data_IF_123012315436
#
_entry.id   IF_123012315436
#
_cell.length_a   1.000
_cell.length_b   1.000
_cell.length_c   1.000
_cell.angle_alpha   90.00
_cell.angle_beta   90.00
_cell.angle_gamma   90.00
#
_symmetry.space_group_name_H-M   'P 1'
#
loop_
_entity.id
_entity.type
_entity.pdbx_description
1 polymer ?
#
# COMPACT_ATOMS: atom_id res chain seq x y z
N UNK A 1 -27.91 -0.74 -13.61
CA UNK A 1 -28.60 -1.46 -14.59
C UNK A 1 -30.36 -0.98 -14.46
N UNK A 2 -30.76 0.05 -13.50
CA UNK A 2 -32.13 0.41 -13.30
C UNK A 2 -32.47 1.78 -14.33
N UNK A 3 -31.92 2.65 -15.41
CA UNK A 3 -32.06 3.43 -15.83
C UNK A 3 -32.90 3.27 -17.40
N UNK A 4 -32.57 2.11 -17.46
CA UNK A 4 -33.10 1.72 -19.24
C UNK A 4 -34.29 1.56 -19.18
N UNK A 5 -35.17 0.78 -17.82
CA UNK A 5 -36.73 1.03 -18.11
C UNK A 5 -37.32 2.30 -18.41
N UNK A 6 -37.31 3.73 -18.21
CA UNK A 6 -37.47 5.07 -18.20
C UNK A 6 -37.62 5.43 -20.16
N UNK A 7 -36.60 4.62 -20.67
CA UNK A 7 -36.38 4.75 -21.53
C UNK A 7 -37.42 3.63 -22.44
N UNK A 8 -37.32 2.95 -22.12
CA UNK A 8 -38.42 1.84 -22.84
C UNK A 8 -40.27 2.33 -22.47
N UNK A 9 -40.33 2.75 -21.37
CA UNK A 9 -41.81 3.19 -21.32
C UNK A 9 -41.93 4.65 -21.67
N UNK A 10 -41.35 5.35 -22.56
CA UNK A 10 -41.16 6.76 -22.92
C UNK A 10 -41.48 6.38 -24.12
N UNK A 11 -40.85 5.54 -24.74
CA UNK A 11 -41.15 4.88 -26.10
C UNK A 11 -42.40 4.20 -26.49
N UNK A 12 -42.66 3.39 -25.53
CA UNK A 12 -43.96 2.82 -25.28
C UNK A 12 -45.18 3.59 -25.63
N UNK A 13 -45.41 4.70 -24.75
CA UNK A 13 -45.76 5.53 -24.55
C UNK A 13 -46.14 6.46 -25.98
N UNK A 14 -44.47 6.85 -26.35
CA UNK A 14 -44.95 7.67 -27.34
C UNK A 14 -45.40 7.02 -28.89
N UNK A 15 -45.51 5.35 -29.08
CA UNK A 15 -46.35 4.81 -29.59
C UNK A 15 -47.61 4.31 -29.86
N UNK A 16 -48.42 5.33 -28.49
CA UNK A 16 -49.46 4.52 -28.29
C UNK A 16 -49.95 3.17 -27.81
N UNK A 17 -48.64 2.55 -27.64
CA UNK A 17 -48.64 0.99 -26.92
C UNK A 17 -49.47 0.84 -25.51
N UNK A 18 -49.53 2.20 -24.56
CA UNK A 18 -49.72 2.04 -23.89
C UNK A 18 -50.35 3.49 -22.88
N UNK A 19 -51.35 3.22 -22.44
CA UNK A 19 -52.20 4.53 -21.92
C UNK A 19 -51.50 5.10 -20.61
N UNK A 20 -51.91 6.64 -20.56
CA UNK A 20 -51.36 7.05 -19.90
C UNK A 20 -51.15 6.90 -18.09
N UNK A 21 -52.50 6.11 -17.48
CA UNK A 21 -52.74 5.67 -16.15
C UNK A 21 -51.61 4.90 -15.98
N UNK A 22 -50.91 3.70 -16.97
CA UNK A 22 -50.10 2.88 -16.69
C UNK A 22 -48.82 3.13 -17.01
N UNK A 23 -48.10 4.30 -17.69
CA UNK A 23 -47.19 5.13 -17.74
C UNK A 23 -46.34 5.52 -16.61
N UNK A 24 -48.03 6.41 -16.11
CA UNK A 24 -48.13 7.01 -14.39
C UNK A 24 -47.41 5.96 -13.57
N UNK A 25 -48.14 4.46 -13.53
CA UNK A 25 -47.65 3.48 -12.36
C UNK A 25 -46.63 3.16 -12.89
N UNK A 26 -46.00 2.79 -14.08
CA UNK A 26 -44.63 2.01 -14.42
C UNK A 26 -43.09 3.41 -13.57
N UNK A 27 -43.62 4.44 -14.20
CA UNK A 27 -43.03 5.53 -13.61
C UNK A 27 -42.56 5.47 -12.43
N UNK A 28 -43.42 5.40 -11.56
CA UNK A 28 -43.65 5.09 -10.00
C UNK A 28 -43.25 4.21 -9.32
N UNK A 29 -42.81 3.29 -10.00
CA UNK A 29 -42.21 1.57 -9.45
C UNK A 29 -40.70 2.12 -9.54
N UNK A 30 -40.49 2.25 -10.82
CA UNK A 30 -39.02 2.42 -11.00
C UNK A 30 -38.47 3.48 -10.25
N UNK A 31 -38.99 4.72 -9.76
CA UNK A 31 -38.74 5.89 -8.91
C UNK A 31 -38.47 5.55 -7.63
N UNK A 32 -39.68 4.48 -7.15
CA UNK A 32 -39.53 3.96 -5.39
C UNK A 32 -38.34 3.24 -5.69
N UNK A 33 -38.27 2.14 -6.01
CA UNK A 33 -37.10 1.56 -6.34
C UNK A 33 -35.34 1.90 -6.61
N UNK A 34 -35.39 3.25 -7.07
CA UNK A 34 -33.99 4.36 -7.42
C UNK A 34 -34.26 4.49 -6.44
N UNK A 35 -34.92 4.81 -5.08
CA UNK A 35 -34.76 5.56 -3.89
C UNK A 35 -34.66 4.82 -2.76
N UNK A 36 -35.33 3.33 -2.99
CA UNK A 36 -34.68 2.21 -1.86
C UNK A 36 -33.26 1.77 -2.64
N UNK A 37 -32.55 2.05 -3.43
CA UNK A 37 -31.46 1.58 -3.29
C UNK A 37 -29.99 2.39 -2.74
N UNK A 38 -30.13 3.33 -2.77
CA UNK A 38 -28.95 4.11 -1.83
C UNK A 38 -30.01 4.03 -0.22
N UNK A 39 -31.20 3.94 -0.09
CA UNK A 39 -31.84 3.46 1.36
C UNK A 39 -30.60 2.23 2.17
N UNK A 40 -31.08 0.94 1.00
CA UNK A 40 -30.07 -0.40 1.32
C UNK A 40 -28.64 -0.25 1.56
N UNK A 41 -28.12 0.48 0.92
CA UNK A 41 -26.47 0.66 0.34
C UNK A 41 -25.98 1.32 2.22
N UNK A 42 -26.22 2.65 2.25
CA UNK A 42 -26.60 3.28 3.63
C UNK A 42 -27.16 2.49 4.78
N UNK A 43 -27.81 1.46 4.68
CA UNK A 43 -28.47 0.50 6.19
C UNK A 43 -27.70 -1.11 5.98
N UNK A 44 -26.99 -1.32 4.92
CA UNK A 44 -25.92 -1.89 4.62
C UNK A 44 -24.42 -1.29 5.59
N UNK A 45 -23.85 -0.40 5.11
CA UNK A 45 -22.82 0.45 5.67
C UNK A 45 -23.52 1.16 7.37
N UNK A 46 -24.72 0.85 7.53
CA UNK A 46 -24.98 1.21 8.96
C UNK A 46 -25.20 0.05 10.01
N UNK A 47 -25.39 -1.02 9.50
CA UNK A 47 -25.27 -2.01 9.70
C UNK A 47 -23.61 -2.97 10.47
N UNK A 48 -23.21 -2.60 9.40
CA UNK A 48 -21.26 -2.75 9.99
C UNK A 48 -20.65 -1.76 10.41
N UNK A 49 -21.37 -0.24 10.71
CA UNK A 49 -20.97 0.74 11.54
C UNK A 49 -21.14 0.77 13.02
N UNK A 50 -22.64 0.09 13.27
CA UNK A 50 -22.66 0.19 14.52
C UNK A 50 -22.67 -0.82 15.51
N UNK A 51 -21.75 -2.37 14.66
CA UNK A 51 -21.25 -3.12 15.53
C UNK A 51 -19.91 -2.74 14.87
N UNK A 52 -19.39 -1.67 14.81
CA UNK A 52 -18.02 -1.51 14.61
C UNK A 52 -17.30 -0.39 16.25
N UNK A 53 -18.42 -0.55 16.99
CA UNK A 53 -17.88 -0.80 18.26
C UNK A 53 -17.33 -2.15 18.31
N UNK A 54 -16.11 -2.33 17.89
CA UNK A 54 -15.61 -3.62 18.59
C UNK A 54 -15.26 -4.11 20.15
N UNK A 55 -16.78 -5.03 19.63
CA UNK A 55 -16.83 -5.93 20.67
C UNK A 55 -15.06 -7.30 20.56
N UNK A 56 -14.38 -6.71 20.81
CA UNK A 56 -13.52 -7.73 20.23
C UNK A 56 -14.08 -8.90 21.78
N UNK A 57 -14.15 -9.87 21.48
CA UNK A 57 -14.60 -10.80 22.26
C UNK A 57 -13.46 -11.13 23.19
N UNK A 58 -13.30 -10.78 24.38
CA UNK A 58 -12.20 -11.23 25.38
C UNK A 58 -11.63 -12.62 25.32
N UNK A 59 -12.64 -13.75 24.34
CA UNK A 59 -12.02 -14.91 24.04
C UNK A 59 -11.33 -15.27 22.76
N UNK A 60 -11.26 -14.37 21.54
CA UNK A 60 -10.88 -14.87 20.42
C UNK A 60 -9.52 -14.27 20.85
N UNK A 61 -8.79 -15.75 20.46
CA UNK A 61 -6.93 -15.82 20.54
C UNK A 61 -7.12 -14.98 19.28
N UNK A 62 -5.73 -14.62 19.42
CA UNK A 62 -4.64 -13.33 18.19
C UNK A 62 -4.62 -14.34 17.05
N UNK A 63 -4.63 -15.58 17.01
CA UNK A 63 -4.80 -16.64 16.28
C UNK A 63 -5.90 -16.56 15.27
N UNK A 64 -7.15 -16.27 15.37
CA UNK A 64 -8.27 -16.18 14.77
C UNK A 64 -8.52 -15.11 14.04
N UNK A 65 -7.77 -13.75 14.28
CA UNK A 65 -7.10 -12.31 13.57
C UNK A 65 -6.61 -12.33 12.66
N UNK A 66 -5.08 -13.49 12.97
CA UNK A 66 -4.59 -13.36 12.13
C UNK A 66 -4.54 -13.71 10.54
N UNK A 67 -5.45 -14.71 10.49
CA UNK A 67 -5.87 -15.65 9.19
C UNK A 67 -7.11 -14.67 8.30
N UNK A 68 -7.59 -13.81 8.78
CA UNK A 68 -8.14 -12.18 8.01
C UNK A 68 -7.61 -11.60 7.77
N UNK A 69 -6.40 -11.04 7.73
CA UNK A 69 -5.83 -9.75 7.56
C UNK A 69 -5.25 -9.79 6.36
N UNK A 70 -5.96 -8.18 5.83
CA UNK A 70 -5.57 -8.09 4.13
C UNK A 70 -4.12 -7.54 4.09
N UNK A 71 -3.65 -6.57 5.10
CA UNK A 71 -2.81 -6.02 5.34
C UNK A 71 -1.45 -6.40 6.45
N UNK A 72 -0.80 -6.24 6.21
CA UNK A 72 0.92 -6.38 7.92
C UNK A 72 1.47 -5.33 7.81
N UNK A 73 1.55 -4.34 8.69
CA UNK A 73 2.17 -3.62 8.80
C UNK A 73 3.69 -3.67 9.67
N UNK A 74 4.39 -3.75 9.63
CA UNK A 74 5.94 -4.02 10.04
C UNK A 74 6.42 -2.57 10.71
N UNK A 75 6.80 -2.63 11.78
CA UNK A 75 6.53 -1.28 12.72
C UNK A 75 5.46 -1.02 13.14
N UNK A 76 5.35 -0.17 14.04
CA UNK A 76 4.37 0.90 14.81
C UNK A 76 5.17 2.27 15.43
N UNK A 77 6.29 2.62 14.53
CA UNK A 77 6.37 4.00 14.88
C UNK A 77 5.71 4.95 14.82
N UNK A 78 5.94 5.87 14.31
CA UNK A 78 5.20 7.59 14.30
C UNK A 78 4.51 7.06 12.59
N UNK A 79 4.94 6.55 11.34
CA UNK A 79 4.29 6.53 10.12
C UNK A 79 3.92 5.17 10.02
N UNK A 80 4.39 4.03 11.02
CA UNK A 80 3.28 3.02 11.14
C UNK A 80 2.02 3.46 12.39
N UNK A 81 1.87 4.02 12.99
CA UNK A 81 0.88 4.47 14.15
C UNK A 81 -0.12 5.38 12.98
N UNK A 82 0.26 5.94 11.61
CA UNK A 82 -0.58 6.73 10.76
C UNK A 82 -0.74 5.89 9.69
N UNK A 83 -0.21 5.18 9.64
CA UNK A 83 -1.11 3.77 7.98
C UNK A 83 -2.05 2.77 8.99
N UNK A 84 -1.78 2.34 10.45
CA UNK A 84 -2.44 1.52 11.19
C UNK A 84 -3.84 2.56 11.47
N UNK A 85 -4.26 3.99 11.58
CA UNK A 85 -5.50 4.64 12.11
C UNK A 85 -5.96 5.12 10.49
N UNK A 86 -5.26 5.00 9.50
CA UNK A 86 -5.94 4.88 8.02
C UNK A 86 -6.54 3.87 7.23
N UNK A 87 -5.83 2.75 7.96
CA UNK A 87 -6.53 1.60 7.46
C UNK A 87 -7.31 1.14 8.62
N UNK A 88 -7.43 1.10 9.78
CA UNK A 88 -8.90 1.44 10.59
C UNK A 88 -10.19 1.61 10.02
N UNK A 89 -9.30 3.19 9.78
CA UNK A 89 -10.77 4.76 9.47
C UNK A 89 -11.44 4.26 7.71
N UNK A 90 -10.40 3.21 7.08
CA UNK A 90 -11.16 2.39 5.43
C UNK A 90 -11.60 1.27 6.50
N UNK A 91 -11.51 0.91 7.13
CA UNK A 91 -12.48 -0.26 7.57
C UNK A 91 -11.24 -1.33 6.83
N UNK A 92 -10.42 -1.59 6.40
CA UNK A 92 -9.52 -2.73 5.46
C UNK A 92 -8.53 -3.54 7.04
N UNK A 93 -9.45 -4.73 7.11
CA UNK A 93 -8.50 -5.65 8.26
C UNK A 93 -7.04 -5.63 8.21
N UNK A 94 -6.51 -5.21 9.12
CA UNK A 94 -4.73 -5.59 9.09
C UNK A 94 -4.41 -5.95 10.46
N UNK A 95 -2.89 -6.31 10.31
CA UNK A 95 -2.31 -6.55 11.75
C UNK A 95 -0.97 -5.24 12.07
N UNK A 96 -0.10 -5.50 13.06
CA UNK A 96 0.64 -4.54 13.34
C UNK A 96 1.58 -5.98 13.87
N UNK A 97 2.82 -6.12 13.42
CA UNK A 97 4.00 -6.49 14.05
C UNK A 97 4.83 -5.37 14.07
N UNK A 98 5.64 -5.50 15.64
CA UNK A 98 6.35 -4.66 16.22
C UNK A 98 7.35 -5.38 17.14
N UNK A 99 8.95 -4.94 17.24
CA UNK A 99 9.92 -5.67 17.91
C UNK A 99 10.07 -4.74 19.24
N UNK A 100 9.10 -3.47 19.83
CA UNK A 100 9.15 -3.12 20.79
C UNK A 100 7.90 -3.23 21.54
N UNK A 101 8.01 -4.42 22.90
CA UNK A 101 6.41 -4.92 23.51
C UNK A 101 6.00 -3.32 24.29
N UNK A 102 6.44 -2.85 24.13
CA UNK A 102 5.66 -1.19 25.04
C UNK A 102 4.75 -0.85 23.83
N UNK A 103 5.45 -1.06 22.61
CA UNK A 103 4.84 -0.04 21.23
C UNK A 103 3.88 -1.19 21.09
N UNK A 104 4.04 -2.46 20.63
CA UNK A 104 2.72 -3.88 21.15
C UNK A 104 1.39 -3.19 21.75
N UNK A 105 2.23 -3.12 23.11
CA UNK A 105 0.98 -2.63 24.04
C UNK A 105 0.25 -1.36 23.88
N UNK A 106 0.80 -0.16 23.55
CA UNK A 106 0.22 0.74 22.93
C UNK A 106 -0.76 0.54 21.82
N UNK A 107 -0.26 -0.29 21.26
CA UNK A 107 -1.15 -0.42 19.69
C UNK A 107 -2.23 -1.81 20.10
N UNK A 108 -2.53 -2.14 21.03
CA UNK A 108 -3.48 -3.14 21.38
C UNK A 108 -4.82 -2.11 22.54
N UNK A 109 -4.10 -1.51 23.30
CA UNK A 109 -5.21 -0.36 23.94
C UNK A 109 -5.77 0.83 23.01
N UNK A 110 -5.41 0.92 21.82
CA UNK A 110 -5.97 1.47 20.66
C UNK A 110 -6.53 0.63 19.75
N UNK A 111 -7.15 -0.58 20.19
CA UNK A 111 -7.77 -1.80 19.56
C UNK A 111 -7.28 -2.39 18.40
N UNK A 112 -5.68 -2.21 17.88
CA UNK A 112 -5.32 -2.53 17.10
C UNK A 112 -4.62 -3.74 17.14
N UNK A 113 -5.00 -4.68 16.71
CA UNK A 113 -4.22 -5.70 16.61
C UNK A 113 -3.24 -6.00 16.06
N UNK A 114 -2.08 -6.24 17.43
CA UNK A 114 -0.76 -6.67 17.13
C UNK A 114 0.10 -7.18 17.78
N UNK A 115 1.45 -7.95 17.28
CA UNK A 115 1.88 -9.08 17.66
C UNK A 115 3.37 -8.56 18.47
N UNK A 116 3.99 -9.13 18.96
CA UNK A 116 5.42 -8.95 19.48
C UNK A 116 6.52 -9.27 18.49
N UNK A 117 7.62 -9.27 18.14
CA UNK A 117 8.03 -9.84 17.54
C UNK A 117 9.05 -9.65 15.64
N UNK A 118 9.28 -10.27 15.12
CA UNK A 118 10.31 -10.00 14.19
C UNK A 118 9.92 -9.66 12.54
N UNK A 119 9.80 -9.23 12.20
CA UNK A 119 9.48 -9.96 10.61
C UNK A 119 10.26 -10.34 9.75
N UNK A 120 11.32 -11.09 10.52
CA UNK A 120 12.09 -11.52 9.63
C UNK A 120 12.10 -13.42 9.99
N UNK A 121 11.52 -13.15 11.75
CA UNK A 121 11.13 -14.35 11.78
C UNK A 121 9.90 -15.43 10.94
N UNK A 122 10.35 -16.60 10.27
CA UNK A 122 9.07 -17.43 9.85
C UNK A 122 8.35 -18.23 10.75
N UNK A 123 8.29 -18.18 11.60
CA UNK A 123 7.64 -18.71 12.19
C UNK A 123 6.47 -18.43 12.92
N UNK A 124 6.95 -16.70 13.28
CA UNK A 124 5.72 -15.76 13.58
C UNK A 124 4.90 -15.52 12.30
N UNK A 125 5.83 -15.38 10.85
CA UNK A 125 4.92 -15.02 9.82
C UNK A 125 3.89 -16.27 9.32
N UNK A 126 4.30 -17.30 9.33
CA UNK A 126 3.57 -18.57 9.01
C UNK A 126 2.16 -18.37 10.51
N UNK A 127 2.51 -18.49 11.27
CA UNK A 127 1.75 -18.11 13.10
C UNK A 127 0.81 -17.28 12.27
N UNK A 128 1.53 -16.07 11.90
CA UNK A 128 0.38 -14.77 10.90
C UNK A 128 -0.41 -14.96 10.14
N UNK A 129 0.06 -16.00 9.03
CA UNK A 129 -0.51 -16.17 7.76
C UNK A 129 -0.23 -14.89 7.03
N UNK A 130 0.69 -14.73 6.98
CA UNK A 130 1.31 -13.42 6.12
C UNK A 130 1.19 -13.83 4.51
N UNK A 131 1.30 -15.08 3.94
CA UNK A 131 1.12 -15.70 2.72
C UNK A 131 -0.30 -15.41 2.36
N UNK A 132 -1.27 -14.96 3.13
CA UNK A 132 -2.61 -14.99 2.97
C UNK A 132 -3.04 -13.33 2.69
N UNK A 133 -1.76 -12.08 3.20
CA UNK A 133 -1.56 -10.95 3.27
C UNK A 133 -1.78 -10.67 2.01
N UNK A 134 -3.04 -9.62 0.98
CA UNK A 134 -2.73 -9.18 -0.09
C UNK A 134 -1.40 -8.19 -0.22
N UNK A 135 -1.07 -7.50 0.87
CA UNK A 135 -0.03 -6.48 0.88
C UNK A 135 0.92 -6.38 2.31
N UNK A 136 2.56 -6.41 2.51
CA UNK A 136 3.33 -6.17 3.63
C UNK A 136 3.76 -4.82 3.56
N UNK A 137 3.37 -4.02 4.52
CA UNK A 137 3.76 -2.11 4.81
C UNK A 137 5.04 -2.65 5.23
N UNK A 138 6.32 -1.88 5.06
CA UNK A 138 7.56 -2.49 5.79
C UNK A 138 7.94 -0.77 5.99
N UNK A 139 7.64 -0.12 7.47
CA UNK A 139 7.36 0.86 7.96
C UNK A 139 8.37 1.12 9.25
N UNK A 140 9.81 0.25 9.16
CA UNK A 140 10.95 0.07 9.57
C UNK A 140 12.33 1.21 9.66
N UNK A 141 12.11 1.78 11.11
CA UNK A 141 12.77 3.40 10.97
C UNK A 141 14.44 3.23 10.14
N UNK A 142 14.74 1.62 11.11
CA UNK A 142 16.33 1.10 10.64
C UNK A 142 16.28 0.54 9.17
N UNK A 143 17.03 1.19 8.70
CA UNK A 143 17.57 1.24 7.01
C UNK A 143 17.86 -0.42 6.22
N UNK A 144 18.70 -1.07 7.55
CA UNK A 144 19.11 -2.11 7.16
C UNK A 144 18.54 -3.34 7.56
N UNK A 145 17.95 -3.12 8.82
CA UNK A 145 16.54 -4.00 9.16
C UNK A 145 15.57 -4.16 8.50
N UNK A 146 14.86 -2.70 7.72
CA UNK A 146 13.39 -2.68 6.43
C UNK A 146 14.37 -3.42 5.69
N UNK A 147 15.72 -2.84 4.73
CA UNK A 147 16.31 -4.15 3.56
C UNK A 147 16.11 -5.79 3.91
N UNK A 148 16.68 -5.98 5.20
CA UNK A 148 16.54 -7.27 5.26
C UNK A 148 15.21 -8.45 5.53
N UNK A 149 14.33 -7.33 6.13
CA UNK A 149 12.79 -7.64 6.02
C UNK A 149 11.89 -7.69 5.06
N UNK A 150 12.36 -6.89 3.72
CA UNK A 150 12.13 -7.19 2.79
C UNK A 150 12.68 -8.05 1.77
N UNK A 151 13.89 -8.29 1.62
CA UNK A 151 14.39 -9.68 0.99
C UNK A 151 14.02 -10.64 2.09
N UNK A 152 13.66 -11.02 3.01
CA UNK A 152 13.13 -11.94 3.58
C UNK A 152 11.66 -12.72 3.07
N UNK A 153 11.49 -11.45 3.16
CA UNK A 153 9.44 -11.96 2.81
C UNK A 153 9.68 -12.05 1.30
N UNK A 154 10.52 -11.02 0.51
CA UNK A 154 10.38 -11.58 -0.95
C UNK A 154 10.96 -13.00 -1.18
N UNK A 155 11.87 -13.72 -0.15
CA UNK A 155 12.26 -14.65 -0.40
C UNK A 155 11.23 -15.46 -0.31
N UNK A 156 10.55 -15.27 1.27
CA UNK A 156 9.68 -16.36 1.49
C UNK A 156 8.29 -16.25 0.87
N UNK A 157 8.07 -15.57 0.46
CA UNK A 157 6.75 -14.99 -0.62
C UNK A 157 6.65 -14.37 -1.55
N UNK A 158 7.14 -14.80 -2.61
CA UNK A 158 7.85 -14.14 -4.11
C UNK A 158 6.81 -13.82 -4.89
N UNK A 159 5.43 -14.24 -4.27
CA UNK A 159 4.29 -13.39 -4.58
C UNK A 159 3.54 -12.37 -4.12
N UNK A 160 4.35 -12.42 -2.75
CA UNK A 160 3.61 -10.95 -2.05
C UNK A 160 4.29 -9.77 -2.23
N UNK A 161 2.54 -8.46 -2.09
CA UNK A 161 2.77 -7.26 -2.16
C UNK A 161 3.73 -6.60 -1.51
N UNK A 162 4.93 -5.71 -1.25
CA UNK A 162 5.37 -5.64 -0.58
C UNK A 162 5.89 -4.01 -0.77
N UNK A 163 5.20 -3.41 0.12
CA UNK A 163 5.40 -1.48 0.30
C UNK A 163 6.59 -0.95 1.13
N UNK A 164 7.46 -0.77 0.73
CA UNK A 164 8.34 -0.32 2.03
C UNK A 164 8.74 0.86 2.02
N UNK A 165 8.97 2.14 3.28
CA UNK A 165 9.09 3.32 3.26
C UNK A 165 10.89 3.08 3.81
N UNK A 166 11.42 4.12 3.43
CA UNK A 166 12.91 4.65 3.47
C UNK A 166 12.69 6.15 3.90
N UNK A 167 13.92 6.43 4.40
CA UNK A 167 14.38 8.00 5.22
C UNK A 167 15.24 7.99 4.36
N UNK A 168 16.04 7.32 3.40
CA UNK A 168 17.32 7.84 2.88
C UNK A 168 17.04 7.55 1.30
N UNK A 169 17.21 8.79 -0.14
CA UNK A 169 16.44 8.23 -1.31
C UNK A 169 17.54 7.15 -1.47
N UNK A 170 19.09 7.39 -1.63
CA UNK A 170 19.94 6.32 -1.97
C UNK A 170 20.11 5.30 -1.49
N UNK A 171 18.75 4.86 -0.91
CA UNK A 171 18.60 3.71 0.10
C UNK A 171 17.53 2.83 -0.90
N UNK A 172 16.19 3.54 -1.81
CA UNK A 172 15.20 3.31 -2.44
C UNK A 172 15.77 2.19 -3.54
N UNK A 173 16.32 2.11 -4.34
CA UNK A 173 17.14 0.93 -5.80
C UNK A 173 17.25 0.00 -4.99
N UNK A 174 18.21 -0.11 -4.00
CA UNK A 174 18.02 -0.94 -3.29
C UNK A 174 16.98 -2.26 -2.04
N UNK A 175 16.21 -1.56 -1.82
CA UNK A 175 14.66 -1.81 -1.39
C UNK A 175 14.08 -2.60 -2.96
N UNK A 176 13.99 -1.81 -4.23
CA UNK A 176 13.51 -2.31 -5.16
C UNK A 176 14.30 -3.60 -5.23
N UNK A 177 15.45 -3.54 -5.76
CA UNK A 177 16.27 -4.46 -5.60
C UNK A 177 16.29 -6.10 -4.74
N UNK A 178 16.02 -5.69 -3.69
CA UNK A 178 15.31 -6.92 -2.67
C UNK A 178 14.67 -7.27 -2.46
N UNK A 179 13.50 -6.68 -3.58
CA UNK A 179 12.50 -7.22 -4.09
C UNK A 179 10.71 -6.48 -3.76
N UNK A 180 11.08 -5.03 -3.55
CA UNK A 180 9.92 -4.20 -2.85
C UNK A 180 8.97 -4.19 -4.36
N UNK A 181 8.17 -4.12 -4.13
CA UNK A 181 7.29 -3.60 -5.24
C UNK A 181 6.85 -2.09 -5.21
N UNK A 182 6.97 -1.35 -4.24
CA UNK A 182 7.06 0.21 -3.90
C UNK A 182 8.07 0.48 -3.25
N UNK A 183 8.33 1.60 -3.33
CA UNK A 183 9.56 2.21 -2.27
C UNK A 183 8.62 3.53 -2.10
N UNK A 184 8.59 4.11 -0.94
CA UNK A 184 8.04 5.82 -0.22
C UNK A 184 9.22 6.31 0.14
N UNK A 185 10.05 7.22 -0.17
CA UNK A 185 11.15 8.20 1.01
C UNK A 185 10.21 9.18 1.34
N UNK A 186 10.55 9.34 2.76
CA UNK A 186 9.41 9.67 3.63
C UNK A 186 10.49 11.34 3.62
N UNK A 187 11.65 11.55 3.68
CA UNK A 187 12.14 12.32 3.62
C UNK A 187 11.52 13.50 2.28
N UNK A 188 11.55 13.09 1.15
CA UNK A 188 11.33 13.47 -0.07
C UNK A 188 9.76 14.40 0.05
N UNK A 189 8.89 13.24 0.15
CA UNK A 189 7.71 13.75 0.47
C UNK A 189 7.13 14.52 1.35
N UNK A 190 7.93 15.02 2.93
CA UNK A 190 8.38 15.40 3.62
C UNK A 190 8.74 17.26 3.06
N UNK A 191 9.07 16.91 2.72
CA UNK A 191 10.26 18.73 1.98
C UNK A 191 9.14 18.77 0.43
N UNK A 192 8.95 17.74 -0.12
CA UNK A 192 7.60 18.55 -0.94
C UNK A 192 6.46 19.04 -0.24
N UNK A 193 6.32 18.41 0.99
CA UNK A 193 5.00 19.33 1.66
C UNK A 193 5.25 20.46 2.12
N UNK A 194 6.73 20.53 2.93
CA UNK A 194 7.31 22.14 3.57
C UNK A 194 7.35 23.53 2.46
N UNK A 195 7.95 22.53 0.98
CA UNK A 195 8.45 23.82 0.03
C UNK A 195 6.72 23.76 -0.78
N UNK A 196 5.46 22.93 -1.00
CA UNK A 196 4.32 23.28 -1.31
C UNK A 196 3.41 24.46 -0.11
N UNK A 197 3.81 23.89 1.08
CA UNK A 197 3.26 24.37 2.13
C UNK A 197 3.82 26.68 2.11
N UNK A 198 5.31 26.77 1.68
CA UNK A 198 6.03 27.93 1.89
C UNK A 198 5.41 28.59 0.53
N UNK A 199 5.11 27.78 -0.95
CA UNK A 199 5.12 28.43 -1.84
C UNK A 199 3.55 29.49 -1.47
N UNK A 200 2.64 28.52 -1.26
CA UNK A 200 0.89 28.55 -0.60
C UNK A 200 1.14 30.40 0.26
N UNK A 201 1.73 30.16 1.37
CA UNK A 201 2.51 31.02 2.31
C UNK A 201 2.89 32.71 1.16
N UNK A 202 3.30 32.21 0.70
CA UNK A 202 4.35 33.27 -0.30
C UNK A 202 3.21 33.41 -1.75
N UNK A 203 1.93 33.04 -1.14
CA UNK A 203 0.87 33.66 -2.84
C UNK A 203 0.68 32.86 -4.21
N UNK A 204 1.67 32.13 -4.36
CA UNK A 204 1.35 31.56 -5.60
C UNK A 204 -0.03 30.61 -5.25
N UNK A 205 -0.88 30.51 -6.53
CA UNK A 205 -1.87 29.31 -6.68
C UNK A 205 -1.63 28.13 -5.75
N UNK A 206 -2.93 27.64 -5.87
CA UNK A 206 -2.93 26.04 -5.22
C UNK A 206 -2.43 25.13 -6.39
N UNK A 207 -2.86 25.51 -8.09
CA UNK A 207 -2.66 24.55 -9.04
C UNK A 207 -1.52 24.50 -9.61
N UNK A 208 -0.54 26.31 -9.52
CA UNK A 208 0.38 25.77 -9.88
C UNK A 208 1.84 25.17 -8.47
N UNK A 209 1.57 25.05 -7.18
CA UNK A 209 1.89 24.67 -6.67
C UNK A 209 1.86 22.89 -6.32
N UNK A 210 0.46 22.68 -7.33
CA UNK A 210 0.31 21.13 -7.38
C UNK A 210 0.73 20.44 -8.28
N UNK A 211 1.15 21.10 -9.48
CA UNK A 211 1.95 21.25 -10.85
C UNK A 211 3.09 20.91 -10.57
N UNK A 212 3.57 21.97 -9.80
CA UNK A 212 4.99 22.11 -9.22
C UNK A 212 5.49 20.33 -8.42
N UNK A 213 5.03 20.38 -7.09
CA UNK A 213 4.60 19.12 -6.90
C UNK A 213 4.46 18.08 -7.27
N UNK A 214 3.75 17.99 -8.45
CA UNK A 214 3.61 16.33 -9.10
C UNK A 214 5.18 16.43 -10.03
N UNK A 215 5.39 17.42 -10.96
CA UNK A 215 6.45 17.59 -11.75
C UNK A 215 8.23 16.83 -10.74
N UNK A 216 8.48 17.35 -9.64
CA UNK A 216 9.18 17.09 -9.03
C UNK A 216 9.00 15.60 -8.58
N UNK A 217 7.96 15.16 -8.11
CA UNK A 217 7.92 14.19 -7.73
C UNK A 217 7.76 12.67 -9.23
N UNK A 218 7.77 13.34 -9.97
CA UNK A 218 8.08 12.53 -11.46
C UNK A 218 9.35 12.58 -11.60
N UNK A 219 9.98 13.57 -11.74
CA UNK A 219 11.28 13.19 -11.91
C UNK A 219 11.99 12.57 -11.30
N UNK A 220 11.25 12.94 -9.66
CA UNK A 220 12.50 11.58 -8.94
C UNK A 220 12.19 10.18 -9.76
N UNK A 221 11.18 9.91 -9.36
CA UNK A 221 10.22 8.31 -10.83
C UNK A 221 11.26 8.32 -11.67
N UNK A 222 11.58 9.14 -12.65
CA UNK A 222 12.48 9.35 -13.36
C UNK A 222 14.33 9.27 -13.75
N UNK A 223 14.44 9.48 -12.39
CA UNK A 223 16.63 9.74 -12.37
C UNK A 223 16.35 7.98 -11.50
N UNK A 224 15.48 7.74 -10.94
CA UNK A 224 15.65 6.09 -9.99
C UNK A 224 15.68 5.08 -11.12
N UNK A 225 14.89 5.80 -12.45
CA UNK A 225 15.17 4.44 -13.55
C UNK A 225 16.07 4.48 -14.51
N UNK A 226 16.90 5.87 -14.80
CA UNK A 226 17.94 5.95 -15.04
C UNK A 226 19.00 5.38 -14.43
N UNK A 227 19.23 5.72 -13.16
CA UNK A 227 20.32 5.27 -12.77
C UNK A 227 20.55 3.84 -12.49
N UNK A 228 19.55 3.56 -12.74
CA UNK A 228 19.38 1.76 -12.79
C UNK A 228 19.85 0.97 -14.19
N UNK A 229 19.95 2.02 -15.23
CA UNK A 229 20.48 1.26 -16.81
C UNK A 229 21.80 1.37 -16.99
N UNK A 230 22.77 3.06 -16.00
CA UNK A 230 24.01 3.23 -15.97
C UNK A 230 24.94 2.46 -15.51
N UNK A 231 24.18 0.83 -14.12
CA UNK A 231 24.50 0.50 -13.17
C UNK A 231 25.15 -0.90 -13.48
N UNK A 232 23.81 -1.06 -14.73
CA UNK A 232 24.12 -2.42 -15.50
C UNK A 232 25.12 -2.36 -16.80
N UNK A 233 24.87 -1.14 -17.71
CA UNK A 233 26.31 -0.58 -18.22
C UNK A 233 27.77 -1.20 -17.85
N UNK A 234 28.06 -0.57 -16.44
CA UNK A 234 28.83 -0.48 -15.57
C UNK A 234 29.81 -1.48 -15.24
N UNK A 235 28.49 -2.70 -14.92
CA UNK A 235 29.22 -4.13 -14.36
C UNK A 235 29.02 -5.04 -15.39
N UNK A 236 28.67 -5.29 -17.21
CA UNK A 236 28.90 -5.38 -17.89
C UNK A 236 30.09 -5.37 -18.47
N UNK A 237 30.85 -4.12 -19.12
CA UNK A 237 32.44 -3.82 -19.05
C UNK A 237 33.38 -3.82 -18.06
N UNK A 238 33.21 -4.25 -16.87
CA UNK A 238 34.20 -4.55 -15.74
C UNK A 238 34.42 -6.33 -15.71
N UNK A 239 33.49 -7.02 -16.70
CA UNK A 239 34.13 -8.52 -17.00
C UNK A 239 34.54 -8.96 -17.97
N UNK A 240 34.59 -7.97 -19.02
CA UNK A 240 35.56 -7.89 -20.18
C UNK A 240 37.02 -8.02 -20.22
N UNK A 241 37.05 -7.48 -19.10
CA UNK A 241 38.97 -6.55 -19.06
C UNK A 241 39.62 -7.42 -18.13
N UNK A 242 39.15 -8.52 -17.21
CA UNK A 242 39.27 -9.35 -16.32
C UNK A 242 40.12 -10.42 -17.30
N UNK A 243 40.15 -10.78 -18.50
CA UNK A 243 40.08 -11.94 -18.96
C UNK A 243 41.39 -12.01 -20.01
N UNK A 244 42.09 -10.74 -20.49
CA UNK A 244 43.21 -10.81 -21.12
C UNK A 244 44.81 -10.39 -20.07
N UNK A 245 44.67 -10.87 -19.07
CA UNK A 245 46.37 -10.05 -18.07
C UNK A 245 46.44 -11.79 -18.30
N UNK A 246 46.39 -13.22 -18.05
CA UNK A 246 46.74 -14.61 -17.58
C UNK A 246 47.84 -15.18 -18.69
N UNK A 247 48.74 -14.04 -19.49
CA UNK A 247 49.51 -15.70 -20.13
C UNK A 247 51.24 -14.40 -20.44
N UNK A 248 51.43 -14.31 -19.50
CA UNK A 248 53.28 -14.34 -19.77
C UNK A 248 53.99 -14.99 -18.05
N UNK A 249 55.05 -15.72 -18.86
CA UNK A 249 55.95 -16.06 -17.35
C UNK A 249 56.00 -17.25 -17.04
N UNK A 250 56.72 -17.93 -17.03
CA UNK A 250 57.19 -18.92 -16.08
C UNK A 250 58.57 -19.22 -16.60
N UNK A 251 59.42 -18.93 -16.03
CA UNK A 251 60.57 -19.08 -16.33
C UNK A 251 61.66 -18.99 -14.97
N UNK A 252 62.32 -20.36 -14.46
CA UNK A 252 62.49 -20.77 -13.48
C UNK A 252 64.34 -20.37 -13.61
N UNK A 253 64.80 -19.41 -12.93
CA UNK A 253 66.36 -19.44 -12.21
C UNK A 253 66.71 -20.41 -11.49
N UNK A 254 68.20 -20.68 -11.69
CA UNK A 254 69.29 -21.75 -10.87
C UNK A 254 69.66 -21.26 -9.82
N UNK A 255 69.79 -21.78 -8.69
CA UNK A 255 71.07 -22.18 -8.10
C UNK A 255 70.57 -22.71 -6.62
#
# INVERSE_FOLDING_TARGET
MVSFGFVLFGVAKAFGVIDDATFIMGIGVISVSMAFTPSLYAFGCNLTKRNAKSDIDPTLTPQDMAHSAKVVVAGYGDTGYVLAQMLQDSAIPHIVIEKNPEVVKKAQKAGIPAYFGDITDPKLLNVIGVEQAQMVIVSIDHSASALRAVSTLRTLYPMLKILARVLDLELKDKLIEAGANWVVVETLESSLHIGAEALKVLGVADDQVSELVDSLRKDESMSSSAESEEQDETQDESQDDVQQDDFTDHKPAVA
#
